data_IF_729152636819
#
_entry.id   IF_729152636819
#
_cell.length_a   1.000
_cell.length_b   1.000
_cell.length_c   1.000
_cell.angle_alpha   90.00
_cell.angle_beta   90.00
_cell.angle_gamma   90.00
#
_symmetry.space_group_name_H-M   'P 1'
#
loop_
_entity.id
_entity.type
_entity.pdbx_description
1 polymer ?
#
# COMPACT_ATOMS: atom_id res chain seq x y z
N UNK A 1 -30.93 -3.55 13.31
CA UNK A 1 -30.98 -2.67 11.92
C UNK A 1 -31.92 -2.58 11.33
N UNK A 2 -32.57 -1.63 10.80
CA UNK A 2 -33.67 -1.86 9.55
C UNK A 2 -33.50 -2.11 8.46
N UNK A 3 -33.38 -2.83 7.14
CA UNK A 3 -32.79 -2.91 6.31
C UNK A 3 -32.14 -1.70 5.37
N UNK A 4 -33.26 -0.69 5.03
CA UNK A 4 -32.29 0.59 4.51
C UNK A 4 -30.96 1.01 5.07
N UNK A 5 -30.72 0.55 6.68
CA UNK A 5 -29.73 0.39 7.23
C UNK A 5 -28.34 -0.67 7.04
N UNK A 6 -28.95 -1.83 6.68
CA UNK A 6 -27.78 -2.78 6.01
C UNK A 6 -28.02 -2.50 4.62
N UNK A 7 -28.56 -2.34 3.60
CA UNK A 7 -28.03 -1.62 2.70
C UNK A 7 -27.12 -0.52 1.95
N UNK A 8 -27.18 0.50 2.76
CA UNK A 8 -26.53 1.01 3.41
C UNK A 8 -24.99 1.15 3.23
N UNK A 9 -24.97 0.34 4.65
CA UNK A 9 -23.42 -0.74 5.20
C UNK A 9 -22.88 -1.36 4.56
N UNK A 10 -23.72 -2.42 3.60
CA UNK A 10 -23.49 -3.35 2.02
C UNK A 10 -22.52 -1.99 1.17
N UNK A 11 -23.60 -1.35 0.82
CA UNK A 11 -22.75 -0.01 -0.27
C UNK A 11 -21.40 0.49 0.31
N UNK A 12 -21.07 0.77 1.69
CA UNK A 12 -19.90 1.19 2.42
C UNK A 12 -18.91 -0.06 2.00
N UNK A 13 -19.47 -1.06 2.58
CA UNK A 13 -18.63 -2.65 2.01
C UNK A 13 -18.11 -2.63 0.53
N UNK A 14 -18.95 -2.32 -0.35
CA UNK A 14 -18.50 -2.77 -1.86
C UNK A 14 -17.71 -1.03 -1.96
N UNK A 15 -17.79 -0.40 -1.34
CA UNK A 15 -16.79 0.29 -2.03
C UNK A 15 -15.36 0.08 -1.45
N UNK A 16 -15.14 -0.11 -0.61
CA UNK A 16 -13.85 -0.99 -0.13
C UNK A 16 -13.11 -1.61 -0.92
N UNK A 17 -14.05 -2.55 -1.33
CA UNK A 17 -13.95 -3.29 -2.14
C UNK A 17 -13.51 -3.22 -3.49
N UNK A 18 -13.67 -2.14 -4.37
CA UNK A 18 -13.39 -1.55 -5.48
C UNK A 18 -12.04 -0.83 -4.95
N UNK A 19 -12.12 0.15 -4.25
CA UNK A 19 -11.21 1.20 -3.85
C UNK A 19 -9.61 0.23 -3.54
N UNK A 20 -9.67 -1.00 -2.95
CA UNK A 20 -8.43 -1.95 -2.45
C UNK A 20 -7.50 -1.96 -4.25
N UNK A 21 -8.09 -2.06 -5.24
CA UNK A 21 -7.71 -2.50 -6.54
C UNK A 21 -7.11 -1.49 -7.29
N UNK A 22 -7.25 0.18 -6.27
CA UNK A 22 -5.52 0.91 -6.47
C UNK A 22 -4.84 1.02 -5.76
N UNK A 23 -5.00 0.80 -4.31
CA UNK A 23 -3.85 0.09 -3.43
C UNK A 23 -2.95 -0.97 -3.78
N UNK A 24 -3.91 -1.82 -3.84
CA UNK A 24 -2.92 -3.16 -3.81
C UNK A 24 -2.02 -3.20 -5.39
N UNK A 25 -3.09 -2.97 -7.02
CA UNK A 25 -2.57 -2.92 -7.64
C UNK A 25 -2.13 -1.86 -8.07
N UNK A 26 -2.58 -0.83 -8.09
CA UNK A 26 -1.79 0.05 -8.91
C UNK A 26 -0.52 0.70 -8.06
N UNK A 27 -0.96 1.23 -6.62
CA UNK A 27 0.16 1.71 -5.47
C UNK A 27 1.07 0.88 -5.49
N UNK A 28 0.93 -0.32 -5.17
CA UNK A 28 1.91 -1.46 -4.37
C UNK A 28 2.45 -1.73 -5.81
N UNK A 29 2.08 -2.53 -6.47
CA UNK A 29 2.45 -3.24 -7.73
C UNK A 29 2.99 -2.88 -9.12
N UNK A 30 2.02 -1.89 -9.21
CA UNK A 30 2.42 -1.68 -10.88
C UNK A 30 3.22 -0.72 -11.23
N UNK A 31 2.36 0.79 -10.28
CA UNK A 31 3.19 2.21 -10.69
C UNK A 31 4.36 1.83 -10.49
N UNK A 32 4.97 1.40 -8.96
CA UNK A 32 6.52 1.78 -8.96
C UNK A 32 7.53 1.12 -9.45
N UNK A 33 6.90 -0.24 -10.00
CA UNK A 33 7.72 -0.61 -11.41
C UNK A 33 7.39 -0.44 -12.20
N UNK A 34 6.90 0.15 -12.85
CA UNK A 34 6.82 0.58 -14.05
C UNK A 34 7.27 2.10 -14.28
N UNK A 35 7.25 2.98 -13.38
CA UNK A 35 7.58 4.34 -13.34
C UNK A 35 9.07 4.40 -12.69
N UNK A 36 9.99 3.38 -12.22
CA UNK A 36 10.98 3.19 -11.67
C UNK A 36 12.00 2.78 -13.47
N UNK A 37 11.08 1.87 -13.91
CA UNK A 37 11.93 1.19 -15.52
C UNK A 37 11.74 2.34 -16.54
N UNK A 38 10.83 3.36 -16.29
CA UNK A 38 10.70 3.92 -17.58
C UNK A 38 11.57 5.53 -17.03
N UNK A 39 11.98 5.41 -16.21
CA UNK A 39 12.94 6.56 -15.42
C UNK A 39 14.70 6.37 -15.87
N UNK A 40 14.45 5.02 -15.24
CA UNK A 40 15.75 4.34 -15.65
C UNK A 40 15.77 4.19 -17.24
N UNK A 41 15.26 4.10 -18.15
CA UNK A 41 15.36 3.83 -19.50
C UNK A 41 15.26 5.79 -20.06
N UNK A 42 14.94 6.43 -19.36
CA UNK A 42 14.96 7.57 -19.82
C UNK A 42 16.21 8.49 -19.49
N UNK A 43 16.80 8.08 -18.60
CA UNK A 43 17.84 9.02 -17.97
C UNK A 43 19.11 8.38 -18.13
N UNK A 44 18.86 6.94 -18.01
CA UNK A 44 20.42 5.68 -18.17
C UNK A 44 20.92 5.81 -16.84
N UNK A 45 20.23 6.28 -15.57
CA UNK A 45 20.76 5.55 -14.00
C UNK A 45 19.63 4.43 -13.86
N UNK A 46 20.08 3.96 -12.72
CA UNK A 46 19.43 3.35 -11.46
C UNK A 46 18.58 4.01 -10.63
N UNK A 47 18.53 5.03 -10.53
CA UNK A 47 17.62 5.65 -9.54
C UNK A 47 15.95 5.88 -9.56
N UNK A 48 15.31 5.01 -10.64
CA UNK A 48 13.87 4.85 -10.69
C UNK A 48 12.97 4.63 -9.39
N UNK A 49 13.72 3.87 -8.63
CA UNK A 49 13.02 3.65 -7.04
C UNK A 49 12.75 4.78 -6.16
N UNK A 50 13.87 5.62 -6.07
CA UNK A 50 14.26 6.71 -5.34
C UNK A 50 13.53 8.28 -6.30
N UNK A 51 13.24 8.34 -7.39
CA UNK A 51 12.20 9.01 -8.01
C UNK A 51 10.56 8.48 -8.03
N UNK A 52 10.36 7.17 -8.22
CA UNK A 52 8.67 7.20 -7.09
C UNK A 52 8.89 7.62 -5.86
N UNK A 53 10.05 7.22 -4.90
CA UNK A 53 9.55 7.86 -3.72
C UNK A 53 9.40 9.25 -3.52
N UNK A 54 10.20 10.19 -4.25
CA UNK A 54 9.83 11.64 -4.65
C UNK A 54 8.61 11.74 -5.08
N UNK A 55 7.91 10.81 -6.11
CA UNK A 55 6.47 11.79 -6.72
C UNK A 55 5.72 10.88 -5.57
N UNK A 56 5.64 9.62 -4.57
CA UNK A 56 4.36 9.56 -3.70
C UNK A 56 4.70 10.13 -2.31
N UNK A 57 6.04 10.65 -2.36
CA UNK A 57 6.00 11.62 -1.09
C UNK A 57 5.46 13.22 -1.26
N UNK A 58 5.58 13.90 -2.90
CA UNK A 58 5.11 14.92 -3.05
C UNK A 58 3.51 14.79 -3.18
N UNK A 59 2.91 13.66 -3.94
CA UNK A 59 1.52 13.10 -3.71
C UNK A 59 1.17 12.91 -2.17
N UNK A 60 1.53 12.69 -1.53
CA UNK A 60 1.16 12.38 0.11
C UNK A 60 1.41 14.00 0.53
N UNK A 61 2.21 15.07 0.39
CA UNK A 61 2.39 16.31 0.91
C UNK A 61 0.98 17.15 0.55
N UNK A 62 0.66 16.92 -0.76
CA UNK A 62 -0.75 17.29 -1.34
C UNK A 62 -2.20 16.84 -0.63
N UNK A 63 -2.09 15.68 0.01
CA UNK A 63 -2.77 15.01 0.34
C UNK A 63 -2.59 15.68 2.36
N UNK A 64 -1.71 15.84 2.96
CA UNK A 64 -1.44 16.24 3.84
C UNK A 64 -2.11 17.58 3.95
N UNK A 65 -1.83 18.49 3.08
CA UNK A 65 -1.97 20.13 2.87
C UNK A 65 -3.45 20.14 2.83
N UNK A 66 -4.12 19.16 2.01
CA UNK A 66 -5.89 19.66 1.40
C UNK A 66 -6.66 18.69 2.57
N UNK A 67 -6.23 17.21 3.25
CA UNK A 67 -6.86 16.18 4.13
C UNK A 67 -7.86 17.41 5.13
N UNK A 68 -7.16 18.00 5.87
CA UNK A 68 -7.51 19.26 7.21
C UNK A 68 -8.71 19.35 7.09
N UNK A 69 -8.85 20.90 5.85
CA UNK A 69 -9.88 20.64 5.46
C UNK A 69 -11.10 20.30 4.84
N UNK A 70 -10.64 19.10 4.12
CA UNK A 70 -11.68 18.93 3.41
C UNK A 70 -12.62 17.74 4.48
N UNK A 71 -11.61 17.40 5.73
CA UNK A 71 -12.41 16.66 6.51
C UNK A 71 -13.52 17.80 7.03
N UNK A 72 -13.00 19.11 8.09
CA UNK A 72 -13.70 20.14 8.50
C UNK A 72 -15.14 20.44 7.26
N UNK A 73 -14.89 20.79 6.09
CA UNK A 73 -15.78 20.56 4.95
C UNK A 73 -16.77 19.25 5.12
N UNK A 74 -16.25 18.47 4.99
CA UNK A 74 -17.08 17.20 5.32
C UNK A 74 -18.19 17.11 6.41
N UNK A 75 -17.17 17.23 7.78
CA UNK A 75 -18.13 16.90 9.43
C UNK A 75 -19.19 18.23 9.00
N UNK A 76 -18.70 19.54 8.73
CA UNK A 76 -19.92 20.62 8.97
C UNK A 76 -20.91 21.04 7.58
N UNK A 77 -20.78 20.33 6.39
CA UNK A 77 -21.63 20.47 5.50
C UNK A 77 -21.95 19.06 4.97
N UNK A 78 -23.26 18.77 4.43
CA UNK A 78 -24.13 17.70 3.83
C UNK A 78 -23.55 17.58 2.92
N UNK A 79 -22.31 17.27 2.24
CA UNK A 79 -22.21 17.02 0.94
C UNK A 79 -20.87 16.17 1.15
N UNK A 80 -20.78 14.87 2.18
CA UNK A 80 -20.09 14.29 2.01
C UNK A 80 -20.05 12.82 0.81
N UNK A 81 -21.09 12.64 0.56
CA UNK A 81 -21.61 11.73 -0.62
C UNK A 81 -20.61 12.47 -1.69
N UNK A 82 -21.22 13.27 -2.10
CA UNK A 82 -20.59 14.62 -3.22
C UNK A 82 -18.89 14.81 -3.14
N UNK A 83 -18.74 14.98 -2.40
CA UNK A 83 -17.33 15.15 -2.48
C UNK A 83 -16.66 13.59 -2.33
N UNK A 84 -17.17 12.41 -1.90
CA UNK A 84 -16.45 10.83 -2.10
C UNK A 84 -16.99 10.92 -3.66
N UNK A 85 -17.91 11.01 -4.18
CA UNK A 85 -18.06 10.60 -5.40
C UNK A 85 -16.67 11.60 -6.12
N UNK A 86 -16.78 12.72 -6.31
CA UNK A 86 -15.71 13.24 -7.03
C UNK A 86 -14.59 13.43 -6.88
N UNK A 87 -13.86 12.95 -5.42
CA UNK A 87 -12.75 12.25 -5.62
C UNK A 87 -12.17 10.81 -5.90
N UNK A 88 -13.47 10.07 -5.93
CA UNK A 88 -13.41 8.96 -7.12
C UNK A 88 -13.22 8.66 -8.04
N UNK A 89 -14.05 9.89 -8.64
CA UNK A 89 -14.35 10.16 -10.06
C UNK A 89 -12.91 10.68 -10.64
N UNK A 90 -12.21 11.63 -10.12
CA UNK A 90 -11.40 11.93 -10.37
C UNK A 90 -10.05 10.56 -9.93
N UNK A 91 -10.03 10.05 -8.97
CA UNK A 91 -9.06 8.88 -9.30
C UNK A 91 -9.22 8.28 -10.03
N UNK A 92 -10.10 7.56 -10.32
CA UNK A 92 -10.76 6.66 -11.06
C UNK A 92 -10.17 7.21 -12.79
N UNK A 93 -10.73 8.20 -13.27
CA UNK A 93 -10.18 8.77 -14.38
C UNK A 93 -8.36 9.15 -14.44
N UNK A 94 -7.91 9.61 -13.44
CA UNK A 94 -6.77 9.61 -13.71
C UNK A 94 -6.05 8.10 -13.60
N UNK A 95 -6.02 6.75 -12.97
CA UNK A 95 -5.83 5.88 -12.99
C UNK A 95 -5.97 5.17 -14.19
N UNK A 96 -7.02 5.44 -15.00
CA UNK A 96 -7.44 4.54 -15.80
C UNK A 96 -6.36 5.28 -17.59
N UNK A 97 -6.27 6.53 -17.20
CA UNK A 97 -5.11 7.64 -17.82
C UNK A 97 -3.59 7.45 -17.70
N UNK A 98 -3.60 6.39 -16.73
CA UNK A 98 -2.01 6.15 -16.75
C UNK A 98 -1.83 5.01 -17.66
N UNK A 99 -2.61 3.98 -18.23
CA UNK A 99 -2.73 3.31 -18.82
C UNK A 99 -1.79 3.74 -20.06
N UNK A 100 -2.31 4.84 -20.86
CA UNK A 100 -1.75 5.65 -21.59
C UNK A 100 0.40 5.79 -21.41
N UNK A 101 0.78 5.53 -20.66
CA UNK A 101 1.83 6.76 -20.55
C UNK A 101 3.17 5.32 -20.73
N UNK A 102 3.22 3.89 -20.87
CA UNK A 102 3.88 3.45 -21.72
C UNK A 102 3.87 3.39 -23.24
N UNK A 103 2.83 4.25 -23.71
CA UNK A 103 3.01 4.33 -24.89
C UNK A 103 3.91 5.61 -25.52
N UNK A 104 4.22 6.30 -24.46
CA UNK A 104 4.80 7.56 -24.35
C UNK A 104 6.47 7.46 -24.64
N UNK A 105 7.19 6.05 -24.58
CA UNK A 105 8.10 5.32 -24.44
C UNK A 105 8.73 5.39 -23.23
N UNK A 106 10.01 6.36 -22.87
CA UNK A 106 11.08 6.22 -22.05
C UNK A 106 9.92 7.65 -21.60
N UNK A 107 10.14 8.29 -21.98
CA UNK A 107 9.24 10.04 -21.47
C UNK A 107 8.14 9.75 -20.60
N UNK A 108 7.63 8.75 -21.11
CA UNK A 108 5.94 8.55 -19.94
C UNK A 108 6.64 8.33 -18.26
N UNK A 109 7.57 8.30 -18.01
CA UNK A 109 7.71 8.34 -16.57
C UNK A 109 7.22 10.19 -15.84
N UNK A 110 7.24 10.70 -16.60
CA UNK A 110 7.00 12.16 -16.28
C UNK A 110 5.28 12.77 -16.12
N UNK A 111 4.73 11.61 -17.65
CA UNK A 111 3.11 11.49 -17.49
C UNK A 111 2.54 10.35 -16.44
N UNK A 112 3.18 9.37 -16.51
CA UNK A 112 2.60 8.25 -15.18
C UNK A 112 2.81 9.46 -13.61
N UNK A 113 3.88 9.81 -13.10
CA UNK A 113 4.43 10.75 -12.36
C UNK A 113 3.27 11.91 -11.93
N UNK A 114 2.47 12.48 -13.13
CA UNK A 114 1.99 13.51 -12.97
C UNK A 114 0.05 12.46 -12.83
N UNK A 115 0.30 12.10 -13.21
CA UNK A 115 -1.32 10.95 -13.25
C UNK A 115 -1.42 10.29 -12.07
N UNK A 116 -0.19 9.72 -11.44
CA UNK A 116 -0.32 8.98 -10.54
C UNK A 116 -0.79 10.02 -9.35
N UNK A 117 -0.09 11.06 -9.65
CA UNK A 117 -0.02 12.30 -7.94
C UNK A 117 -1.40 12.36 -8.20
N UNK A 118 -2.03 13.05 -9.14
CA UNK A 118 -3.02 12.87 -8.92
C UNK A 118 -4.34 11.74 -8.28
N UNK A 119 -4.14 10.74 -9.14
CA UNK A 119 -4.65 9.58 -9.00
C UNK A 119 -4.87 9.60 -7.60
N UNK A 120 -3.71 9.24 -6.79
CA UNK A 120 -3.15 8.90 -4.85
C UNK A 120 -3.78 10.47 -4.57
N UNK A 121 -3.90 11.82 -4.69
CA UNK A 121 -4.89 12.68 -4.30
C UNK A 121 -6.48 12.14 -4.23
N UNK A 122 -6.85 11.91 -4.98
CA UNK A 122 -8.48 10.98 -5.55
C UNK A 122 -8.30 10.46 -4.71
N UNK A 123 -7.40 8.70 -4.16
CA UNK A 123 -7.75 7.76 -4.01
C UNK A 123 -7.79 8.06 -2.16
N UNK A 124 -6.63 8.55 -1.74
CA UNK A 124 -6.44 9.10 -0.49
C UNK A 124 -7.40 10.21 0.40
N UNK A 125 -7.89 10.90 -0.71
CA UNK A 125 -8.60 12.22 -0.50
C UNK A 125 -9.83 11.39 -0.20
N UNK A 126 -10.08 10.69 -1.18
CA UNK A 126 -11.14 9.57 -0.92
C UNK A 126 -12.09 9.03 -0.03
N UNK A 127 -10.74 8.54 0.22
CA UNK A 127 -10.28 7.96 2.06
C UNK A 127 -10.71 8.79 3.09
N UNK A 128 -10.16 9.53 3.10
CA UNK A 128 -10.26 10.61 4.64
C UNK A 128 -11.93 10.57 4.48
N UNK A 129 -12.82 10.90 3.26
CA UNK A 129 -14.13 11.18 3.48
C UNK A 129 -15.10 10.05 3.65
N UNK A 130 -14.53 8.71 2.78
CA UNK A 130 -14.95 7.42 3.16
C UNK A 130 -15.34 6.79 3.78
N UNK A 131 -14.06 6.91 5.27
CA UNK A 131 -13.96 6.73 6.63
C UNK A 131 -14.92 7.42 7.68
N UNK A 132 -15.26 8.50 7.41
CA UNK A 132 -16.51 9.81 7.64
C UNK A 132 -17.83 9.28 7.92
N UNK A 133 -17.90 7.90 7.01
CA UNK A 133 -18.97 7.95 6.85
C UNK A 133 -19.50 6.48 8.28
N UNK A 134 -18.29 5.93 8.51
CA UNK A 134 -18.83 4.50 9.09
C UNK A 134 -19.35 5.01 10.95
N UNK A 135 -19.15 6.64 11.40
CA UNK A 135 -20.06 6.79 12.73
C UNK A 135 -21.71 7.00 12.17
N UNK A 136 -21.75 7.00 11.31
CA UNK A 136 -23.20 7.09 10.54
C UNK A 136 -24.21 5.96 10.18
N UNK A 137 -22.92 5.13 9.84
CA UNK A 137 -23.80 4.13 9.68
C UNK A 137 -23.72 2.43 10.63
N UNK A 138 -23.17 2.80 11.46
CA UNK A 138 -22.75 2.28 12.58
C UNK A 138 -22.77 2.06 14.37
N UNK A 139 -23.34 1.78 15.10
CA UNK A 139 -23.40 2.10 16.21
C UNK A 139 -22.25 2.03 16.67
N UNK A 140 -21.70 2.71 17.89
CA UNK A 140 -20.76 2.61 18.72
C UNK A 140 -20.26 1.17 19.07
N UNK A 141 -20.96 0.44 19.69
CA UNK A 141 -20.78 -0.53 19.58
C UNK A 141 -20.30 -2.13 18.65
N UNK A 142 -21.10 -1.72 17.72
CA UNK A 142 -20.80 -2.27 16.36
C UNK A 142 -19.55 -1.84 15.40
N UNK A 143 -18.98 -0.58 15.68
CA UNK A 143 -18.10 -0.27 14.79
C UNK A 143 -16.57 -1.05 14.42
N UNK A 144 -16.23 -1.90 15.68
CA UNK A 144 -14.97 -3.00 15.33
C UNK A 144 -15.28 -3.96 14.62
N UNK A 145 -16.56 -4.06 14.34
CA UNK A 145 -17.26 -5.42 14.02
C UNK A 145 -17.84 -4.89 12.49
N UNK A 146 -17.77 -3.73 12.30
CA UNK A 146 -18.27 -2.90 10.82
C UNK A 146 -17.14 -3.00 9.98
N UNK A 147 -15.89 -2.22 10.79
CA UNK A 147 -14.60 -1.67 10.43
C UNK A 147 -13.81 -2.89 9.69
N UNK A 148 -13.89 -3.77 10.81
CA UNK A 148 -12.95 -5.18 10.03
C UNK A 148 -13.42 -5.98 9.14
N UNK A 149 -14.84 -6.06 8.68
CA UNK A 149 -15.59 -6.03 8.08
C UNK A 149 -15.10 -5.80 6.71
N UNK A 150 -14.96 -4.72 6.04
CA UNK A 150 -15.40 -3.32 5.76
C UNK A 150 -13.14 -3.27 5.11
N UNK A 151 -12.53 -4.01 5.82
CA UNK A 151 -11.26 -4.27 5.59
C UNK A 151 -11.14 -5.49 5.13
N UNK A 152 -11.89 -6.67 5.32
CA UNK A 152 -12.11 -8.08 5.31
C UNK A 152 -12.10 -7.58 3.36
N UNK A 153 -13.67 -7.19 3.08
CA UNK A 153 -14.27 -7.04 1.94
C UNK A 153 -13.13 -6.24 0.73
N UNK A 154 -12.14 -5.25 1.63
CA UNK A 154 -11.22 -4.55 0.91
C UNK A 154 -10.08 -5.25 0.38
N UNK A 155 -9.13 -6.33 1.36
CA UNK A 155 -8.46 -6.97 1.27
C UNK A 155 -9.01 -8.09 -0.13
N UNK A 156 -10.23 -8.74 0.03
CA UNK A 156 -10.60 -9.72 -1.10
C UNK A 156 -11.16 -9.41 -2.03
N UNK A 157 -11.58 -8.19 -2.15
CA UNK A 157 -11.68 -7.21 -3.39
C UNK A 157 -10.00 -7.15 -4.03
N UNK A 158 -9.34 -6.22 -3.50
CA UNK A 158 -7.91 -5.97 -4.53
C UNK A 158 -6.95 -7.39 -4.18
N UNK A 159 -6.78 -8.35 -3.86
CA UNK A 159 -6.48 -9.66 -4.12
C UNK A 159 -7.31 -10.39 -5.29
N UNK A 160 -8.25 -10.59 -5.38
CA UNK A 160 -9.34 -11.26 -6.70
C UNK A 160 -8.64 -10.48 -7.86
N UNK A 161 -8.56 -9.25 -7.88
CA UNK A 161 -8.56 -8.25 -8.72
C UNK A 161 -6.60 -8.54 -9.49
N UNK A 162 -5.98 -8.28 -8.72
CA UNK A 162 -4.43 -8.64 -8.27
C UNK A 162 -3.90 -10.02 -9.24
N UNK A 163 -5.01 -11.28 -8.68
CA UNK A 163 -4.76 -12.54 -9.24
C UNK A 163 -5.11 -11.96 -10.78
N UNK A 164 -6.31 -11.42 -11.13
CA UNK A 164 -6.75 -11.52 -12.31
C UNK A 164 -5.39 -10.82 -13.48
N UNK A 165 -5.12 -9.49 -12.82
CA UNK A 165 -3.63 -8.93 -13.07
C UNK A 165 -2.44 -9.37 -13.19
N UNK A 166 -2.10 -10.26 -12.30
CA UNK A 166 -1.23 -11.33 -12.70
C UNK A 166 -1.39 -12.24 -14.05
N UNK A 167 -2.89 -12.48 -14.08
CA UNK A 167 -2.85 -13.81 -15.28
C UNK A 167 -2.70 -12.59 -16.83
N UNK A 168 -3.17 -11.44 -16.50
CA UNK A 168 -3.10 -10.39 -17.59
C UNK A 168 -1.47 -10.57 -17.81
N UNK A 169 -0.64 -10.08 -17.21
CA UNK A 169 0.88 -9.80 -17.23
C UNK A 169 1.86 -11.31 -17.49
N UNK A 170 1.55 -12.35 -16.65
CA UNK A 170 2.12 -13.42 -16.59
C UNK A 170 1.45 -14.23 -17.62
N UNK A 171 0.19 -14.67 -18.29
CA UNK A 171 -0.79 -15.44 -18.76
C UNK A 171 0.50 -15.77 -20.38
N UNK A 172 -0.16 -16.37 -21.15
CA UNK A 172 0.34 -16.93 -22.61
C UNK A 172 -0.19 -16.12 -23.46
N UNK A 173 -0.30 -15.02 -23.45
CA UNK A 173 -1.18 -14.25 -24.51
C UNK A 173 0.16 -13.14 -25.37
N UNK A 174 -0.45 -13.21 -26.35
CA UNK A 174 0.57 -12.37 -27.50
C UNK A 174 0.23 -11.55 -27.33
N UNK A 175 -0.38 -10.27 -26.60
CA UNK A 175 -0.82 -8.66 -26.18
C UNK A 175 0.87 -8.21 -25.51
N UNK A 176 0.64 -7.34 -26.35
CA UNK A 176 1.95 -6.56 -26.49
C UNK A 176 1.50 -5.38 -24.71
N UNK A 177 3.56 -5.76 -24.21
CA UNK A 177 3.23 -5.30 -22.91
C UNK A 177 2.93 -3.70 -22.30
N UNK A 178 2.60 -3.05 -23.42
CA UNK A 178 2.36 -1.84 -23.16
C UNK A 178 0.59 -1.73 -23.20
N UNK A 179 -0.07 -2.59 -24.00
CA UNK A 179 -1.72 -3.03 -23.80
C UNK A 179 -2.12 -3.85 -22.69
N UNK A 180 -1.06 -5.09 -22.08
CA UNK A 180 -1.35 -5.93 -20.85
C UNK A 180 -1.16 -4.77 -19.71
N UNK A 181 -0.89 -3.50 -19.62
CA UNK A 181 -0.35 -2.38 -18.51
C UNK A 181 -1.66 -1.66 -18.65
N UNK A 182 -1.85 -1.11 -20.10
CA UNK A 182 -2.85 -0.78 -19.96
C UNK A 182 -4.04 -0.76 -19.60
N UNK A 183 -4.28 -2.30 -19.87
CA UNK A 183 -5.94 -3.15 -20.12
C UNK A 183 -5.73 -3.36 -18.26
N UNK A 184 -4.84 -4.08 -17.14
CA UNK A 184 -4.76 -3.31 -15.95
C UNK A 184 -4.93 -1.94 -15.21
N UNK A 185 -4.48 -0.73 -15.82
CA UNK A 185 -4.85 0.54 -15.35
C UNK A 185 -6.41 1.27 -15.14
N UNK A 186 -6.91 0.36 -16.76
CA UNK A 186 -8.26 0.69 -17.33
C UNK A 186 -9.38 -0.29 -16.69
N UNK A 187 -9.06 -1.88 -16.53
CA UNK A 187 -9.84 -2.84 -15.71
C UNK A 187 -9.51 -2.24 -13.90
N UNK A 188 -8.35 -1.93 -13.28
CA UNK A 188 -8.81 -1.13 -11.93
C UNK A 188 -9.27 0.08 -11.96
N UNK A 189 -9.54 0.69 -12.81
CA UNK A 189 -10.33 2.18 -12.66
C UNK A 189 -11.99 1.95 -13.20
N UNK A 190 -12.05 0.90 -13.72
CA UNK A 190 -13.46 -0.02 -13.63
C UNK A 190 -14.49 -0.36 -12.76
N UNK A 191 -13.17 -1.18 -12.31
CA UNK A 191 -13.60 -1.86 -10.67
C UNK A 191 -13.65 -1.18 -9.97
N UNK A 192 -13.03 -0.33 -9.53
CA UNK A 192 -13.00 0.92 -8.40
C UNK A 192 -14.15 1.61 -8.78
N UNK A 193 -14.45 2.21 -10.06
CA UNK A 193 -16.04 2.84 -10.42
C UNK A 193 -17.27 2.22 -9.97
N UNK A 194 -17.07 1.18 -10.69
CA UNK A 194 -18.49 0.18 -10.63
C UNK A 194 -19.03 -0.31 -9.47
N UNK A 195 -17.92 -1.03 -8.68
CA UNK A 195 -17.96 -0.78 -7.26
C UNK A 195 -18.48 0.34 -6.15
N UNK A 196 -17.53 1.20 -6.15
CA UNK A 196 -18.05 2.62 -5.48
C UNK A 196 -19.50 3.77 -6.60
N UNK A 197 -19.70 2.85 -7.29
CA UNK A 197 -21.21 3.49 -7.97
C UNK A 197 -22.44 2.78 -6.56
N UNK A 198 -22.19 1.38 -6.55
CA UNK A 198 -22.93 0.69 -5.34
C UNK A 198 -23.10 1.48 -3.98
N UNK A 199 -22.29 2.28 -3.58
CA UNK A 199 -22.03 3.19 -2.80
C UNK A 199 -22.82 4.10 -2.86
N UNK A 200 -22.70 5.06 -3.38
CA UNK A 200 -23.15 6.14 -4.40
C UNK A 200 -24.89 6.21 -4.85
N UNK A 201 -25.29 4.70 -4.90
CA UNK A 201 -26.80 4.10 -4.99
C UNK A 201 -27.56 3.89 -3.34
N UNK A 202 -26.60 3.18 -2.80
CA UNK A 202 -27.29 2.68 -1.21
C UNK A 202 -27.01 3.59 0.02
N UNK A 203 -25.70 4.23 -0.19
CA UNK A 203 -25.61 4.87 0.98
C UNK A 203 -26.35 6.08 0.92
N UNK A 204 -26.89 7.01 1.82
CA UNK A 204 -27.47 8.08 1.73
C UNK A 204 -26.34 9.23 2.17
N UNK A 205 -26.97 10.70 2.05
CA UNK A 205 -25.93 11.50 2.56
C UNK A 205 -26.08 11.10 4.02
N UNK A 206 -25.14 11.61 4.82
CA UNK A 206 -25.31 11.49 6.00
C UNK A 206 -26.24 13.22 6.94
N UNK A 207 -27.00 12.92 7.78
CA UNK A 207 -28.01 14.16 8.45
C UNK A 207 -26.95 14.60 8.75
N UNK A 208 -26.11 15.96 8.59
CA UNK A 208 -25.28 16.41 9.27
C UNK A 208 -25.86 18.07 9.51
N UNK A 209 -25.98 18.62 10.64
CA UNK A 209 -26.38 20.09 10.63
C UNK A 209 -25.66 20.65 10.06
N UNK A 210 -25.90 21.76 8.87
CA UNK A 210 -24.77 22.67 8.20
C UNK A 210 -24.34 23.71 9.08
N UNK A 211 -23.71 23.73 9.71
CA UNK A 211 -23.26 24.69 10.89
C UNK A 211 -22.22 25.57 9.96
N UNK A 212 -21.86 25.47 8.49
CA UNK A 212 -21.54 26.12 7.69
C UNK A 212 -22.32 26.73 6.44
N UNK A 213 -21.86 27.99 6.04
CA UNK A 213 -22.51 28.67 4.60
C UNK A 213 -21.31 28.11 3.50
N UNK A 214 -22.57 27.78 2.32
CA UNK A 214 -21.48 27.56 1.26
C UNK A 214 -21.28 28.85 0.85
N UNK A 215 -20.37 29.51 0.86
CA UNK A 215 -20.08 30.82 0.18
C UNK A 215 -18.92 30.41 -1.40
N UNK A 216 -18.56 29.60 -1.52
CA UNK A 216 -17.28 29.08 -2.14
C UNK A 216 -16.36 28.16 -1.48
N UNK A 217 -15.60 27.76 -2.30
CA UNK A 217 -14.67 26.74 -2.05
C UNK A 217 -13.57 27.41 -1.83
N UNK A 218 -13.33 29.13 -1.92
CA UNK A 218 -12.09 29.49 -1.44
C UNK A 218 -12.62 30.14 -0.18
N UNK A 219 -13.48 30.71 0.16
CA UNK A 219 -14.11 30.83 1.52
C UNK A 219 -14.38 29.03 2.35
N UNK A 220 -14.97 28.32 2.00
CA UNK A 220 -14.65 27.51 2.77
C UNK A 220 -13.44 26.65 3.09
N UNK A 221 -12.71 26.70 2.33
CA UNK A 221 -10.99 26.24 2.37
C UNK A 221 -10.27 27.25 3.90
N UNK A 222 -10.39 28.43 3.62
CA UNK A 222 -9.86 29.33 4.57
C UNK A 222 -10.93 29.23 6.15
N UNK A 223 -12.17 28.93 6.06
CA UNK A 223 -13.23 28.74 7.10
C UNK A 223 -12.21 27.64 8.08
N UNK A 224 -12.10 26.45 7.18
CA UNK A 224 -11.67 24.97 7.25
C UNK A 224 -10.10 25.22 7.92
N UNK A 225 -9.39 25.84 7.29
CA UNK A 225 -7.89 25.78 7.49
C UNK A 225 -7.71 26.39 8.95
N UNK A 226 -8.54 28.00 9.29
CA UNK A 226 -8.81 28.86 10.35
C UNK A 226 -9.03 27.84 11.58
N UNK A 227 -9.50 26.79 11.20
CA UNK A 227 -10.46 25.44 12.45
C UNK A 227 -9.18 25.07 12.55
N UNK A 228 -8.61 24.28 11.65
CA UNK A 228 -7.86 23.58 11.65
C UNK A 228 -6.64 24.25 13.23
N UNK A 229 -6.13 25.55 12.08
CA UNK A 229 -5.19 26.04 13.52
C UNK A 229 -5.66 26.35 14.62
N UNK A 230 -6.59 26.87 14.11
CA UNK A 230 -7.38 26.51 15.85
C UNK A 230 -7.66 25.61 17.05
N UNK A 231 -8.07 24.91 16.33
CA UNK A 231 -8.03 23.53 16.73
C UNK A 231 -6.66 22.43 17.49
N UNK A 232 -5.78 22.88 16.38
CA UNK A 232 -4.20 22.66 16.86
C UNK A 232 -3.72 23.37 18.11
N UNK A 233 -3.84 24.96 18.36
CA UNK A 233 -3.72 25.67 19.86
C UNK A 233 -4.72 25.17 20.86
N UNK A 234 -5.72 25.21 20.81
CA UNK A 234 -6.39 24.42 21.43
C UNK A 234 -6.52 22.53 22.39
N UNK A 235 -5.72 22.28 21.32
CA UNK A 235 -5.40 20.68 21.31
C UNK A 235 -4.52 20.64 22.86
N UNK A 236 -3.41 21.69 23.42
CA UNK A 236 -2.45 21.77 24.09
C UNK A 236 -3.46 21.91 25.95
N UNK A 237 -4.72 22.39 25.27
CA UNK A 237 -5.79 22.41 26.33
C UNK A 237 -6.18 21.29 27.21
N UNK A 238 -6.16 19.92 26.07
CA UNK A 238 -6.59 18.40 26.58
C UNK A 238 -5.80 17.38 26.51
N UNK A 239 -4.82 17.65 27.38
CA UNK A 239 -3.52 16.75 27.76
C UNK A 239 -3.75 15.36 27.17
N UNK A 240 -5.16 14.41 27.57
CA UNK A 240 -5.23 13.10 26.76
C UNK A 240 -5.41 12.93 25.44
N UNK A 241 -5.92 14.13 25.25
CA UNK A 241 -6.19 13.94 23.46
C UNK A 241 -4.64 14.30 23.05
N UNK A 242 -3.79 14.90 23.41
CA UNK A 242 -2.51 15.54 22.56
C UNK A 242 -2.01 14.16 22.96
N UNK A 243 -2.20 13.75 24.18
CA UNK A 243 -0.87 12.04 24.20
C UNK A 243 -1.74 10.91 23.30
N UNK A 244 -2.83 11.36 23.25
CA UNK A 244 -3.27 10.30 22.57
C UNK A 244 -3.19 10.56 20.58
N UNK A 245 -3.34 11.67 20.35
CA UNK A 245 -2.22 11.46 18.83
C UNK A 245 -1.17 11.57 18.70
N UNK A 246 -0.71 11.79 19.70
CA UNK A 246 1.08 11.72 19.92
C UNK A 246 1.45 9.63 19.70
N UNK A 247 1.12 9.48 20.71
CA UNK A 247 1.26 8.07 20.45
C UNK A 247 0.28 7.39 19.74
N UNK A 248 -0.75 7.78 18.92
CA UNK A 248 -1.46 7.35 17.60
C UNK A 248 -0.61 7.29 16.26
N UNK A 249 -0.36 8.60 16.34
CA UNK A 249 0.94 9.19 15.30
C UNK A 249 2.38 7.87 15.37
N UNK A 250 2.71 7.85 16.72
CA UNK A 250 4.04 7.06 16.65
C UNK A 250 4.22 5.78 16.04
N UNK A 251 2.49 4.92 16.77
CA UNK A 251 1.66 3.72 16.41
C UNK A 251 1.87 3.57 14.84
N UNK A 252 1.32 4.68 14.34
CA UNK A 252 0.65 4.33 13.25
C UNK A 252 2.20 4.37 11.40
N UNK A 253 3.11 5.54 12.38
CA UNK A 253 3.93 5.37 11.55
C UNK A 253 4.71 4.25 11.72
N UNK A 254 5.12 3.50 12.67
CA UNK A 254 5.58 2.44 13.26
C UNK A 254 5.43 1.29 12.43
N UNK A 255 3.82 1.43 12.13
CA UNK A 255 3.25 -0.12 11.45
C UNK A 255 3.03 0.19 10.31
N UNK A 256 3.07 1.23 9.26
CA UNK A 256 3.16 1.65 8.01
C UNK A 256 4.67 1.20 7.24
N UNK A 257 5.33 2.17 8.04
CA UNK A 257 7.20 1.91 7.76
C UNK A 257 7.20 0.49 7.54
N UNK A 258 7.07 -0.56 8.88
CA UNK A 258 7.53 -1.67 8.50
C UNK A 258 6.35 -2.78 7.18
N UNK A 259 5.25 -1.79 7.36
CA UNK A 259 4.41 -2.59 6.08
C UNK A 259 4.81 -2.13 4.70
N UNK A 260 5.33 -0.51 4.62
CA UNK A 260 6.08 0.00 3.57
C UNK A 260 7.90 -0.81 3.16
N UNK A 261 8.38 -0.94 4.30
CA UNK A 261 9.44 -1.74 3.97
C UNK A 261 9.49 -2.75 3.41
N UNK A 262 7.90 -4.02 3.99
CA UNK A 262 8.64 -5.29 4.17
C UNK A 262 9.05 -5.82 2.93
N UNK A 263 8.67 -5.30 1.66
CA UNK A 263 9.16 -5.30 0.33
C UNK A 263 10.25 -5.35 0.01
N UNK A 264 11.17 -4.10 0.52
CA UNK A 264 11.90 -3.41 0.09
C UNK A 264 13.00 -4.84 1.28
N UNK A 265 12.70 -4.89 2.21
CA UNK A 265 13.50 -5.87 3.08
C UNK A 265 13.32 -7.50 2.54
N UNK A 266 12.76 -7.66 2.04
CA UNK A 266 12.56 -8.73 1.10
C UNK A 266 13.23 -8.65 0.04
N UNK A 267 13.37 -8.06 -1.02
CA UNK A 267 14.43 -7.89 -2.00
C UNK A 267 15.59 -8.00 -1.33
N UNK A 268 16.27 -6.71 -0.75
CA UNK A 268 17.16 -6.26 -0.45
C UNK A 268 18.15 -7.07 0.75
N UNK A 269 17.43 -7.24 1.51
CA UNK A 269 17.58 -8.43 2.29
C UNK A 269 17.89 -9.79 2.35
N UNK A 270 16.77 -10.14 2.23
CA UNK A 270 16.20 -11.60 2.10
C UNK A 270 16.43 -11.80 0.30
N UNK A 271 16.76 -10.97 -0.37
CA UNK A 271 17.30 -11.27 -1.86
C UNK A 271 15.91 -12.16 -2.66
N UNK A 272 14.93 -12.02 -1.76
CA UNK A 272 13.51 -12.75 -2.92
C UNK A 272 13.47 -12.24 -4.21
N UNK A 273 13.24 -13.22 -4.80
CA UNK A 273 12.66 -12.73 -5.75
C UNK A 273 11.80 -11.53 -6.79
N UNK A 274 11.18 -10.88 -7.49
CA UNK A 274 10.72 -9.71 -7.68
C UNK A 274 9.61 -10.44 -7.53
N UNK A 275 9.46 -11.69 -8.71
CA UNK A 275 7.84 -12.37 -9.11
C UNK A 275 7.08 -12.93 -7.69
N UNK A 276 8.57 -13.78 -6.62
CA UNK A 276 8.26 -14.30 -5.11
C UNK A 276 7.39 -13.16 -4.27
N UNK A 277 8.03 -11.79 -4.50
CA UNK A 277 7.72 -11.00 -3.34
C UNK A 277 6.21 -10.76 -3.80
N UNK A 278 5.74 -10.62 -5.15
CA UNK A 278 4.67 -10.14 -5.61
C UNK A 278 4.00 -11.28 -4.73
N UNK A 279 3.83 -12.82 -4.97
CA UNK A 279 3.22 -13.56 -3.89
C UNK A 279 3.48 -13.68 -3.10
N UNK A 280 4.21 -13.14 -2.25
CA UNK A 280 4.33 -12.87 -1.00
C UNK A 280 3.34 -11.75 -0.78
N UNK A 281 2.63 -10.94 -1.49
CA UNK A 281 2.46 -9.52 -1.08
C UNK A 281 0.94 -10.23 -1.23
N UNK A 282 0.54 -10.59 -2.52
CA UNK A 282 -0.60 -11.43 -2.38
C UNK A 282 -1.30 -12.63 -1.48
N UNK A 283 -0.21 -13.49 -1.10
CA UNK A 283 -0.44 -13.96 0.06
C UNK A 283 -0.69 -13.24 1.84
N UNK A 284 -0.52 -12.30 1.92
CA UNK A 284 -0.28 -11.69 3.28
C UNK A 284 -1.63 -11.06 2.69
N UNK A 285 -1.99 -10.42 1.80
CA UNK A 285 -3.62 -9.76 1.77
C UNK A 285 -4.40 -11.22 2.36
N UNK A 286 -4.60 -11.98 1.30
CA UNK A 286 -5.49 -13.48 1.82
C UNK A 286 -5.59 -13.45 3.25
N UNK A 287 -4.12 -13.79 4.07
CA UNK A 287 -4.38 -14.19 4.98
C UNK A 287 -4.59 -12.82 5.81
N UNK A 288 -4.42 -11.95 5.55
CA UNK A 288 -5.18 -10.65 6.29
C UNK A 288 -6.98 -10.47 6.30
N UNK A 289 -7.34 -11.58 5.18
CA UNK A 289 -8.90 -11.38 5.30
C UNK A 289 -9.40 -12.07 6.38
N UNK A 290 -9.36 -13.57 6.68
CA UNK A 290 -9.72 -14.04 8.15
C UNK A 290 -8.94 -13.45 9.30
N UNK A 291 -7.81 -12.73 9.33
CA UNK A 291 -7.18 -12.30 10.29
C UNK A 291 -8.07 -11.09 10.98
N UNK A 292 -8.57 -10.41 10.24
CA UNK A 292 -8.67 -9.21 10.42
C UNK A 292 -10.24 -9.57 11.12
N UNK A 293 -11.18 -10.71 10.57
CA UNK A 293 -12.30 -10.68 11.18
C UNK A 293 -12.00 -11.38 11.98
N UNK A 294 -10.94 -11.93 12.83
CA UNK A 294 -10.57 -12.64 14.02
C UNK A 294 -10.19 -11.51 15.11
N UNK A 295 -9.37 -10.22 14.64
CA UNK A 295 -9.27 -9.66 15.14
C UNK A 295 -10.20 -8.52 16.04
N UNK A 296 -10.83 -8.40 14.87
CA UNK A 296 -11.97 -7.65 14.88
C UNK A 296 -13.30 -8.33 15.97
N UNK A 297 -13.75 -9.81 16.41
CA UNK A 297 -14.25 -10.28 16.81
C UNK A 297 -13.24 -10.47 18.27
N UNK A 298 -11.97 -10.18 18.31
CA UNK A 298 -11.36 -10.31 19.32
C UNK A 298 -11.63 -8.79 20.03
N UNK A 299 -11.44 -7.97 19.26
CA UNK A 299 -11.95 -6.52 20.33
C UNK A 299 -13.22 -6.34 20.41
N UNK A 300 -14.48 -7.17 20.14
CA UNK A 300 -15.52 -7.01 20.47
C UNK A 300 -15.76 -7.68 21.83
N UNK A 301 -14.75 -8.95 22.09
CA UNK A 301 -15.14 -10.00 23.56
C UNK A 301 -14.20 -9.25 24.28
N UNK A 302 -12.75 -9.00 24.14
CA UNK A 302 -11.68 -8.13 25.19
C UNK A 302 -11.49 -6.53 25.20
N UNK A 303 -12.19 -6.07 24.17
CA UNK A 303 -12.04 -4.54 24.26
C UNK A 303 -10.83 -4.08 22.83
N UNK A 304 -10.99 -3.20 22.26
CA UNK A 304 -10.34 -2.66 21.11
C UNK A 304 -9.00 -2.28 21.52
N UNK A 305 -8.65 -1.68 22.77
CA UNK A 305 -7.35 -1.63 23.63
C UNK A 305 -6.31 -2.92 23.33
N UNK A 306 -7.17 -4.04 24.17
CA UNK A 306 -6.32 -4.92 24.32
C UNK A 306 -6.29 -5.56 22.77
N UNK A 307 -6.82 -5.67 22.02
CA UNK A 307 -6.69 -6.58 20.57
C UNK A 307 -5.16 -5.44 19.59
N UNK A 308 -5.54 -3.82 19.88
CA UNK A 308 -4.14 -3.10 19.44
C UNK A 308 -3.04 -3.61 20.27
N UNK A 309 -3.13 -3.70 21.35
CA UNK A 309 -1.46 -4.28 22.05
C UNK A 309 -1.68 -5.55 22.02
N UNK A 310 -1.92 -6.71 21.31
CA UNK A 310 -1.99 -7.42 21.02
C UNK A 310 -1.20 -7.56 19.57
N UNK A 311 -1.58 -6.70 18.62
CA UNK A 311 -1.19 -6.53 17.54
C UNK A 311 -0.07 -5.92 17.61
N UNK A 312 0.34 -5.03 18.17
CA UNK A 312 1.37 -3.79 18.89
C UNK A 312 3.06 -5.41 19.45
N UNK A 313 2.65 -5.66 19.81
CA UNK A 313 3.38 -7.17 20.78
C UNK A 313 3.92 -8.13 19.30
N UNK A 314 2.93 -8.04 18.76
CA UNK A 314 3.43 -8.94 17.45
C UNK A 314 4.10 -8.19 16.65
N UNK A 315 4.03 -6.87 16.31
CA UNK A 315 4.84 -6.03 15.58
C UNK A 315 6.24 -6.58 15.94
N UNK A 316 6.42 -6.18 17.40
CA UNK A 316 7.82 -5.75 18.29
C UNK A 316 8.39 -6.77 18.10
N UNK A 317 8.10 -8.11 18.01
CA UNK A 317 8.17 -9.67 17.97
C UNK A 317 8.49 -9.56 16.56
N UNK A 318 8.31 -9.39 15.61
CA UNK A 318 8.74 -9.79 14.09
C UNK A 318 9.27 -8.46 13.87
N UNK A 319 9.35 -7.30 14.29
CA UNK A 319 10.28 -6.43 14.23
C UNK A 319 12.07 -7.22 14.97
N UNK A 320 11.96 -7.85 16.47
CA UNK A 320 13.36 -8.11 16.82
C UNK A 320 13.94 -9.08 15.97
N UNK A 321 12.85 -9.94 15.37
CA UNK A 321 13.06 -11.19 14.72
C UNK A 321 13.70 -11.21 13.34
N UNK A 322 12.76 -10.10 12.70
CA UNK A 322 13.82 -9.30 11.51
C UNK A 322 15.20 -8.75 11.54
N UNK A 323 15.23 -8.04 12.55
CA UNK A 323 16.51 -7.67 12.89
C UNK A 323 17.45 -8.61 12.93
N UNK A 324 17.23 -9.47 13.70
CA UNK A 324 18.17 -10.84 13.73
C UNK A 324 18.49 -11.67 12.30
N UNK A 325 17.54 -11.21 11.35
CA UNK A 325 17.85 -11.39 9.82
C UNK A 325 18.71 -10.44 9.16
N UNK A 326 18.69 -9.14 9.71
CA UNK A 326 19.30 -8.34 8.95
C UNK A 326 21.01 -8.75 8.92
N UNK A 327 21.39 -8.51 7.43
CA UNK A 327 22.91 -8.72 7.80
C UNK A 327 23.94 -8.06 8.23
N UNK A 328 24.61 -8.54 8.94
CA UNK A 328 25.56 -7.59 9.25
C UNK A 328 26.67 -6.65 8.06
N UNK A 329 25.83 -5.69 7.86
CA UNK A 329 27.09 -4.63 6.56
C UNK A 329 28.43 -5.40 6.90
N UNK A 330 29.25 -6.13 6.03
CA UNK A 330 30.96 -6.59 6.10
C UNK A 330 31.45 -5.40 5.79
N UNK A 331 32.60 -5.13 6.48
CA UNK A 331 33.33 -4.26 6.49
C UNK A 331 33.70 -4.13 4.83
N UNK A 332 33.73 -3.13 4.07
CA UNK A 332 33.93 -3.24 2.32
C UNK A 332 35.57 -3.65 2.28
N UNK A 333 36.25 -3.71 3.44
CA UNK A 333 37.28 -3.84 3.25
C UNK A 333 37.72 -5.75 3.15
N UNK A 334 36.40 -6.91 3.91
CA UNK A 334 36.67 -7.76 4.59
C UNK A 334 37.16 -8.49 3.21
N UNK A 335 38.10 -9.49 3.03
CA UNK A 335 38.43 -10.39 2.20
C UNK A 335 37.89 -11.78 2.85
N UNK A 336 37.17 -12.59 3.21
CA UNK A 336 36.89 -13.25 4.00
C UNK A 336 37.34 -14.58 3.65
N UNK A 337 37.68 -14.99 2.10
CA UNK A 337 38.42 -15.98 0.99
C UNK A 337 39.46 -15.64 0.89
N UNK A 338 40.09 -14.55 1.40
CA UNK A 338 41.27 -14.42 0.70
C UNK A 338 41.77 -14.59 -0.83
N UNK A 339 40.90 -14.33 -1.80
CA UNK A 339 41.17 -14.22 -3.05
C UNK A 339 41.89 -13.34 -3.17
N UNK A 340 41.76 -11.51 -2.88
CA UNK A 340 42.47 -10.39 -3.08
C UNK A 340 41.26 -9.75 -3.74
N UNK A 341 40.04 -9.75 -3.63
CA UNK A 341 38.53 -9.14 -4.00
C UNK A 341 38.23 -9.37 -2.92
N UNK A 342 37.93 -7.11 -2.01
CA UNK A 342 36.84 -7.37 -1.07
C UNK A 342 35.46 -8.16 -1.35
N UNK A 343 34.57 -8.84 -0.26
CA UNK A 343 33.50 -9.59 -0.40
C UNK A 343 32.36 -8.87 -0.74
N UNK A 344 31.97 -7.15 -0.27
CA UNK A 344 31.37 -6.75 -1.12
C UNK A 344 31.60 -6.61 -2.39
N UNK A 345 32.33 -6.33 -3.19
CA UNK A 345 32.70 -6.55 -4.64
C UNK A 345 32.21 -7.70 -5.14
N UNK A 346 32.00 -8.75 -4.43
CA UNK A 346 31.56 -10.28 -4.99
C UNK A 346 30.41 -10.23 -4.50
N UNK A 347 29.29 -9.52 -4.22
CA UNK A 347 27.96 -9.67 -3.97
C UNK A 347 27.52 -10.35 -2.84
N UNK A 348 29.02 -10.47 -1.84
CA UNK A 348 28.81 -10.92 -0.58
C UNK A 348 28.58 -9.97 1.16
N UNK A 349 27.75 -9.24 0.70
CA UNK A 349 27.13 -8.47 1.45
C UNK A 349 26.53 -9.07 2.53
N UNK A 350 25.54 -10.25 2.62
CA UNK A 350 24.58 -10.71 3.27
C UNK A 350 25.04 -11.82 3.71
N UNK A 351 24.30 -12.09 5.50
CA UNK A 351 24.91 -13.62 5.50
C UNK A 351 24.05 -14.55 5.84
N UNK A 352 22.68 -14.29 5.02
CA UNK A 352 21.71 -15.11 4.96
C UNK A 352 20.67 -14.55 3.12
N UNK A 353 21.19 -16.11 2.68
CA UNK A 353 20.33 -15.69 1.26
C UNK A 353 18.83 -16.68 0.96
N UNK A 354 17.70 -15.71 1.07
CA UNK A 354 16.81 -16.19 0.99
C UNK A 354 15.92 -16.27 -0.28
N UNK A 355 16.74 -16.30 -1.52
CA UNK A 355 16.65 -16.45 -3.03
C UNK A 355 15.98 -17.96 -3.38
N UNK A 356 15.15 -18.02 -4.03
CA UNK A 356 14.75 -19.36 -4.72
C UNK A 356 14.68 -19.07 -5.94
N UNK A 357 15.46 -20.53 -6.02
CA UNK A 357 15.66 -21.12 -7.67
C UNK A 357 15.45 -22.20 -8.20
N UNK A 358 14.87 -21.94 -9.40
CA UNK A 358 14.05 -23.10 -9.79
C UNK A 358 14.74 -24.08 -10.18
N UNK A 359 14.65 -25.00 -10.12
CA UNK A 359 15.53 -26.61 -9.69
C UNK A 359 14.87 -27.44 -10.70
N UNK A 360 15.52 -27.48 -12.63
CA UNK A 360 14.82 -28.22 -13.39
C UNK A 360 15.10 -29.86 -13.25
N UNK A 361 15.56 -30.47 -12.19
CA UNK A 361 15.80 -31.74 -12.03
C UNK A 361 14.53 -32.33 -11.09
N UNK A 362 14.53 -31.11 -9.87
CA UNK A 362 12.90 -30.98 -9.40
C UNK A 362 11.89 -31.02 -9.42
N UNK A 363 12.01 -30.22 -10.49
CA UNK A 363 10.47 -29.40 -10.94
C UNK A 363 10.01 -28.30 -9.78
N UNK A 364 11.00 -27.95 -8.56
CA UNK A 364 10.91 -27.30 -7.13
C UNK A 364 11.32 -26.40 -7.44
N UNK A 365 10.84 -25.07 -6.51
CA UNK A 365 11.51 -23.84 -6.15
C UNK A 365 12.22 -24.44 -5.18
N UNK A 366 14.01 -24.35 -5.10
CA UNK A 366 14.55 -24.57 -3.86
C UNK A 366 15.16 -23.21 -3.29
N UNK A 367 14.98 -23.09 -2.09
CA UNK A 367 15.97 -22.11 -1.07
C UNK A 367 16.95 -21.42 -1.00
N UNK A 368 17.63 -20.98 -1.66
CA UNK A 368 19.10 -20.65 -1.65
C UNK A 368 19.58 -19.73 0.05
N UNK A 369 20.46 -20.23 0.32
CA UNK A 369 20.75 -19.89 1.47
C UNK A 369 22.26 -19.15 1.82
N UNK A 370 22.59 -18.09 2.19
CA UNK A 370 23.80 -17.62 2.59
C UNK A 370 24.32 -18.06 3.73
N UNK A 371 23.83 -18.82 4.45
CA UNK A 371 24.31 -19.47 5.78
C UNK A 371 26.19 -19.98 5.82
N UNK A 372 25.66 -21.19 4.90
CA UNK A 372 26.79 -21.91 4.16
C UNK A 372 28.08 -21.43 3.81
N UNK A 373 27.87 -19.86 3.44
CA UNK A 373 29.29 -19.17 3.01
C UNK A 373 30.36 -18.79 3.78
N UNK A 374 29.86 -18.98 5.23
CA UNK A 374 31.41 -18.62 5.78
C UNK A 374 31.50 -20.10 6.10
N UNK A 375 31.12 -21.13 5.31
CA UNK A 375 32.10 -22.46 5.59
C UNK A 375 32.77 -22.88 4.24
N UNK A 376 32.87 -22.72 3.20
CA UNK A 376 33.18 -22.76 2.01
C UNK A 376 33.11 -22.01 0.31
N UNK A 377 32.68 -20.57 0.96
CA UNK A 377 32.12 -20.79 -0.41
C UNK A 377 31.10 -21.02 -1.18
N UNK A 378 29.90 -20.98 -0.78
CA UNK A 378 28.34 -21.53 -1.22
C UNK A 378 28.55 -20.69 -2.94
N UNK A 379 29.40 -19.73 -3.26
CA UNK A 379 29.49 -19.50 -4.37
C UNK A 379 30.46 -20.00 -4.84
N UNK A 380 30.21 -20.76 -6.14
CA UNK A 380 31.19 -21.44 -7.30
C UNK A 380 30.77 -21.06 -8.30
N UNK A 381 32.08 -20.67 -9.51
CA UNK A 381 31.64 -20.50 -10.73
C UNK A 381 31.63 -22.14 -11.50
N UNK A 382 30.78 -22.13 -12.18
CA UNK A 382 30.06 -22.93 -13.29
C UNK A 382 31.50 -23.37 -14.45
N UNK A 383 31.21 -24.25 -15.40
CA UNK A 383 32.29 -24.87 -16.41
C UNK A 383 31.96 -23.45 -17.31
N UNK A 384 31.12 -22.70 -17.13
CA UNK A 384 31.15 -21.32 -18.16
C UNK A 384 31.90 -20.14 -17.33
N UNK A 385 32.02 -20.15 -16.08
CA UNK A 385 32.72 -19.17 -15.23
C UNK A 385 31.47 -18.15 -14.96
N UNK A 386 30.46 -18.52 -14.63
CA UNK A 386 28.93 -17.49 -14.04
C UNK A 386 29.12 -18.26 -12.55
N UNK A 387 29.14 -17.11 -11.96
CA UNK A 387 29.05 -17.31 -10.14
C UNK A 387 27.50 -18.20 -10.51
N UNK A 388 27.77 -19.21 -8.93
CA UNK A 388 26.76 -20.21 -9.33
C UNK A 388 26.46 -20.44 -7.90
N UNK A 389 25.37 -20.14 -7.41
CA UNK A 389 25.29 -20.49 -5.72
C UNK A 389 25.02 -21.82 -5.47
N UNK A 390 25.93 -22.39 -4.55
CA UNK A 390 25.14 -23.67 -3.75
C UNK A 390 24.44 -23.78 -2.98
N UNK A 391 23.65 -24.70 -3.45
CA UNK A 391 22.26 -25.08 -2.51
C UNK A 391 22.56 -24.86 -0.80
N UNK A 392 22.16 -24.09 -0.07
CA UNK A 392 21.96 -24.36 0.98
C UNK A 392 21.08 -25.79 1.28
N UNK A 393 21.66 -25.75 2.54
CA UNK A 393 20.70 -26.86 3.39
C UNK A 393 19.96 -26.66 4.27
#
# INVERSE_FOLDING_TARGET
MPEADKKALRGWYWYDWGNQAYALTVMTVIAPALMANLYNLATGTQSGDAFYAYVLTASMLLVVITAPALGVIADRMPIKKKLLKWYTTVGVIFTALMGAAPYFGPDGYIILALLYSIGTVGFTGGNVIYYSFMPYLAEKRCMDHVSSRGYAYGFMGGSLLLIFHLIILMGPFSWDTNFRLAAIFVSSSLWWWGYGFLMFKWTPEPEIPSSMEWKGLKDATKVAYSQVFNTFKEVKKFKVLALFLVAYLLFYDGVNTIASMASAFGESVLRIDQSMNVLLLLTINIVAVPMTIVFGKLADIKGTKFALMLALIIYCFVAIVAAGFAPLELDPTTDSDNNGLPDDAEGESSRYDFTFTYNQSSELYEMNTLYDRGYDGWVGENSAGDAEFREGI
#
